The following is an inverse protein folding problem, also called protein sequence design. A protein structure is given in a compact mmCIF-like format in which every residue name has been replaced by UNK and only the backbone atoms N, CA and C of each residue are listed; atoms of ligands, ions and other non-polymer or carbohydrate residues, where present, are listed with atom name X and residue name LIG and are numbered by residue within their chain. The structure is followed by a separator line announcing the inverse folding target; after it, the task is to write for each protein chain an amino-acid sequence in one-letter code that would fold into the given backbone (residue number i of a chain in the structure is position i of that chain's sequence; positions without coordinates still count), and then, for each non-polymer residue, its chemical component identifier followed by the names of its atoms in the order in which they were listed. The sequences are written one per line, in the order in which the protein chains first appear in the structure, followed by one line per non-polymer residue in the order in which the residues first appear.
data_IF_032363176013
#
_entry.id   IF_032363176013
#
_cell.length_a   1.000
_cell.length_b   1.000
_cell.length_c   1.000
_cell.angle_alpha   90.00
_cell.angle_beta   90.00
_cell.angle_gamma   90.00
#
_symmetry.space_group_name_H-M   'P 1'
#
loop_
_entity.id
_entity.type
_entity.pdbx_description
1 polymer ?
#
# COMPACT_ATOMS: atom_id res chain seq x y z
N UNK A 1 48.09 16.64 -20.63
CA UNK A 1 47.63 16.56 -19.10
C UNK A 1 46.01 17.42 -18.78
N UNK A 2 45.77 18.16 -19.61
CA UNK A 2 44.56 18.18 -20.21
C UNK A 2 43.45 17.70 -20.40
N UNK A 3 43.55 16.51 -21.42
CA UNK A 3 42.97 15.46 -22.07
C UNK A 3 42.81 14.15 -21.15
N UNK A 4 43.71 14.15 -19.90
CA UNK A 4 43.46 12.89 -18.93
C UNK A 4 42.62 13.69 -17.62
N UNK A 5 42.35 15.28 -17.32
CA UNK A 5 41.51 15.64 -16.71
C UNK A 5 40.34 16.02 -17.30
N UNK A 6 39.73 15.99 -18.63
CA UNK A 6 38.55 15.84 -19.22
C UNK A 6 38.08 14.72 -19.08
N UNK A 7 38.80 13.68 -19.74
CA UNK A 7 38.05 12.55 -19.12
C UNK A 7 37.63 11.87 -18.15
N UNK A 8 38.47 12.36 -16.70
CA UNK A 8 38.10 11.63 -15.43
C UNK A 8 36.69 12.80 -14.92
N UNK A 9 36.86 14.30 -15.17
CA UNK A 9 35.66 15.28 -15.71
C UNK A 9 34.16 14.56 -15.99
N UNK A 10 34.42 13.79 -17.24
CA UNK A 10 33.29 13.69 -18.50
C UNK A 10 33.10 11.96 -17.66
N UNK A 11 33.42 11.13 -16.62
CA UNK A 11 33.53 10.37 -16.09
C UNK A 11 32.87 10.82 -14.98
N UNK A 12 33.11 11.34 -13.96
CA UNK A 12 31.98 11.70 -12.55
C UNK A 12 31.32 12.75 -12.80
N UNK A 13 31.05 13.29 -14.66
CA UNK A 13 29.81 13.32 -14.73
C UNK A 13 28.87 12.47 -15.14
N UNK A 14 29.01 11.73 -15.67
CA UNK A 14 28.26 10.49 -15.65
C UNK A 14 27.62 9.72 -14.77
N UNK A 15 28.58 9.29 -13.73
CA UNK A 15 28.04 8.76 -13.02
C UNK A 15 26.97 9.65 -11.33
N UNK A 16 27.31 10.76 -11.63
CA UNK A 16 27.08 12.15 -10.77
C UNK A 16 25.35 11.90 -11.60
N UNK A 17 24.78 11.91 -12.97
CA UNK A 17 24.10 12.10 -14.08
C UNK A 17 23.00 10.55 -13.62
N UNK A 18 23.84 9.45 -13.68
CA UNK A 18 23.19 7.78 -13.57
C UNK A 18 22.62 7.77 -11.95
N UNK A 19 23.13 8.68 -10.82
CA UNK A 19 22.93 8.84 -9.76
C UNK A 19 21.59 9.76 -9.12
N UNK A 20 21.47 10.77 -9.95
CA UNK A 20 20.22 11.25 -9.90
C UNK A 20 19.13 10.88 -10.66
N UNK A 21 19.67 10.24 -12.19
CA UNK A 21 18.50 9.20 -12.93
C UNK A 21 17.58 8.44 -11.76
N UNK A 22 18.46 7.43 -11.06
CA UNK A 22 18.07 6.47 -10.18
C UNK A 22 17.74 6.99 -9.06
N UNK A 23 17.56 8.24 -9.01
CA UNK A 23 16.67 8.27 -7.82
C UNK A 23 15.42 9.63 -8.43
N UNK A 24 15.38 9.57 -9.38
CA UNK A 24 14.35 10.39 -9.98
C UNK A 24 13.56 9.35 -10.10
N UNK A 25 13.86 8.23 -10.33
CA UNK A 25 12.67 6.81 -11.21
C UNK A 25 12.38 6.28 -9.91
N UNK A 26 13.28 6.15 -8.48
CA UNK A 26 12.36 5.88 -7.53
C UNK A 26 11.45 6.77 -6.54
N UNK A 27 11.82 8.50 -7.01
CA UNK A 27 10.57 9.14 -6.26
C UNK A 27 9.49 9.20 -7.13
N UNK A 28 9.40 8.63 -8.75
CA UNK A 28 7.99 8.21 -9.44
C UNK A 28 7.76 7.66 -9.21
N UNK A 29 7.97 6.36 -8.72
CA UNK A 29 7.37 5.25 -8.32
C UNK A 29 6.02 5.11 -7.85
N UNK A 30 4.75 4.80 -8.26
CA UNK A 30 3.81 5.22 -7.41
C UNK A 30 4.19 3.88 -6.88
N UNK A 31 3.65 4.15 -5.47
CA UNK A 31 2.83 2.72 -3.78
C UNK A 31 2.38 1.94 -4.92
N UNK A 32 2.53 0.33 -4.68
CA UNK A 32 1.69 -0.80 -4.88
C UNK A 32 0.46 -0.57 -4.33
N UNK A 33 -0.12 -1.38 -5.23
CA UNK A 33 -1.63 -1.56 -4.46
C UNK A 33 -1.35 -1.56 -2.96
N UNK A 34 -0.89 -2.59 -2.69
CA UNK A 34 -0.80 -3.36 -1.28
C UNK A 34 -0.07 -2.22 -0.54
N UNK A 35 0.56 -1.28 -0.55
CA UNK A 35 1.35 -0.49 0.32
C UNK A 35 0.59 0.92 0.29
N UNK A 36 -0.24 0.67 -0.78
CA UNK A 36 -1.34 2.23 -0.96
C UNK A 36 -1.88 2.14 0.09
N UNK A 37 -2.59 0.66 0.13
CA UNK A 37 -4.26 0.24 1.32
C UNK A 37 -3.20 -0.11 2.51
N UNK A 38 -2.27 -0.27 2.35
CA UNK A 38 -1.41 0.04 4.25
C UNK A 38 -1.55 1.14 4.77
N UNK A 39 -0.71 2.13 3.99
CA UNK A 39 -1.47 3.73 4.04
C UNK A 39 -2.66 3.99 4.86
N UNK A 40 -3.61 4.00 4.11
CA UNK A 40 -4.82 4.09 4.39
C UNK A 40 -4.96 3.59 5.75
N UNK A 41 -4.68 2.14 6.01
CA UNK A 41 -5.22 1.62 7.35
C UNK A 41 -4.39 2.10 8.45
N UNK A 42 -2.81 2.50 7.77
CA UNK A 42 -2.08 3.26 8.94
C UNK A 42 -2.65 4.37 10.01
N UNK A 43 -3.19 5.01 8.62
CA UNK A 43 -4.05 6.92 9.06
C UNK A 43 -5.00 6.33 10.19
N UNK A 44 -5.47 5.11 10.23
CA UNK A 44 -6.88 4.87 11.38
C UNK A 44 -5.94 4.13 12.30
N UNK A 45 -5.05 3.82 12.59
CA UNK A 45 -3.99 3.32 13.77
C UNK A 45 -3.74 4.05 15.13
N UNK A 46 -3.93 3.95 15.87
CA UNK A 46 -3.69 4.90 17.35
C UNK A 46 -1.90 4.99 17.24
N UNK A 47 -1.15 4.14 16.75
CA UNK A 47 -0.37 4.71 16.08
C UNK A 47 0.74 4.46 15.43
N UNK A 48 0.58 4.25 14.20
CA UNK A 48 0.73 4.09 12.66
C UNK A 48 2.21 4.15 12.55
N UNK A 49 3.30 4.34 13.45
CA UNK A 49 4.77 3.72 13.54
C UNK A 49 5.31 2.31 13.74
N UNK A 50 4.06 1.45 14.72
CA UNK A 50 3.96 0.88 15.16
C UNK A 50 3.38 -0.64 14.37
N UNK A 51 2.85 0.14 13.17
CA UNK A 51 1.82 -0.55 12.07
C UNK A 51 2.37 -1.90 11.70
N UNK A 52 2.48 -3.03 11.91
CA UNK A 52 3.07 -4.13 11.47
C UNK A 52 1.80 -5.03 10.88
N UNK A 53 2.10 -5.31 9.65
CA UNK A 53 1.24 -5.99 8.65
C UNK A 53 1.72 -7.85 7.99
N UNK A 54 0.53 -8.50 8.52
CA UNK A 54 0.81 -10.11 7.96
C UNK A 54 -0.02 -10.32 6.77
N UNK A 55 -0.03 -11.37 5.46
CA UNK A 55 -1.07 -11.69 4.70
C UNK A 55 -1.78 -10.64 4.01
N UNK A 56 -1.12 -9.60 3.55
CA UNK A 56 -1.48 -8.88 2.81
C UNK A 56 -1.79 -9.39 1.43
N UNK A 57 -2.83 -9.71 0.57
CA UNK A 57 -3.09 -9.84 -0.75
C UNK A 57 -3.84 -8.75 -1.11
N UNK A 58 -3.68 -8.60 -2.54
CA UNK A 58 -4.76 -8.21 -3.43
C UNK A 58 -5.73 -9.20 -4.26
N UNK A 59 -6.87 -9.16 -4.15
CA UNK A 59 -8.12 -9.93 -4.82
C UNK A 59 -8.83 -9.23 -6.08
N UNK A 60 -8.35 -8.95 -7.11
CA UNK A 60 -8.71 -8.14 -8.25
C UNK A 60 -10.11 -8.71 -8.22
N UNK A 61 -11.03 -7.95 -9.23
CA UNK A 61 -12.37 -8.26 -8.86
C UNK A 61 -12.81 -8.15 -11.12
N UNK A 62 -12.59 -9.05 -10.84
CA UNK A 62 -12.77 -10.07 -12.83
C UNK A 62 -14.18 -10.12 -12.97
N UNK A 63 -15.03 -9.26 -12.22
CA UNK A 63 -16.82 -8.98 -12.81
C UNK A 63 -16.46 -8.08 -13.87
N UNK A 64 -15.35 -7.47 -13.58
CA UNK A 64 -15.59 -5.95 -14.18
C UNK A 64 -14.21 -6.00 -15.28
N UNK A 65 -14.76 -6.82 -17.02
CA UNK A 65 -13.45 -6.83 -17.75
C UNK A 65 -13.28 -5.32 -17.99
N UNK A 66 -13.07 -4.74 -17.21
CA UNK A 66 -12.01 -3.21 -17.67
C UNK A 66 -10.49 -3.88 -17.48
N UNK A 67 -9.83 -2.81 -18.16
CA UNK A 67 -8.66 -2.76 -18.24
C UNK A 67 -7.64 -2.30 -16.94
N UNK A 68 -8.30 -1.43 -15.87
CA UNK A 68 -8.06 -0.66 -14.51
C UNK A 68 -8.14 -1.86 -13.71
N UNK A 69 -6.99 -1.07 -12.70
CA UNK A 69 -7.12 -2.02 -11.74
C UNK A 69 -8.43 -1.92 -10.71
N UNK A 70 -8.96 -2.87 -10.10
CA UNK A 70 -10.37 -2.77 -9.25
C UNK A 70 -10.01 -4.16 -8.24
N UNK A 71 -10.90 -3.83 -6.85
CA UNK A 71 -10.90 -4.68 -6.33
C UNK A 71 -10.84 -4.79 -4.64
N UNK A 72 -10.24 -5.81 -4.09
CA UNK A 72 -9.92 -5.49 -2.48
C UNK A 72 -8.59 -5.98 -2.26
N UNK A 73 -7.97 -4.94 -1.32
CA UNK A 73 -6.72 -5.52 -0.39
C UNK A 73 -7.04 -5.78 0.82
N UNK A 74 -6.64 -6.80 1.36
CA UNK A 74 -7.30 -8.03 2.62
C UNK A 74 -6.29 -8.33 3.19
N UNK A 75 -5.81 -7.89 4.45
CA UNK A 75 -4.98 -8.75 5.37
C UNK A 75 -5.24 -8.38 6.96
N UNK A 76 -3.80 -8.41 7.78
CA UNK A 76 -4.13 -8.32 8.87
C UNK A 76 -3.55 -6.68 9.77
N UNK A 77 -3.60 -6.69 10.61
CA UNK A 77 -2.83 -5.12 11.03
C UNK A 77 -2.49 -5.93 12.56
N UNK A 78 -1.40 -5.54 13.40
CA UNK A 78 -0.92 -5.88 14.57
C UNK A 78 -2.06 -4.17 15.07
N UNK A 79 -2.97 -5.10 16.02
CA UNK A 79 -3.51 -3.52 17.10
C UNK A 79 -2.98 -3.93 18.53
N UNK A 80 -3.32 -2.38 18.67
CA UNK A 80 -3.25 -2.52 20.44
C UNK A 80 -4.59 -1.76 21.24
N UNK A 81 -4.78 -2.38 21.90
CA UNK A 81 -5.94 -1.66 23.00
C UNK A 81 -5.54 -1.30 24.44
N UNK A 82 -6.01 -0.42 24.82
CA UNK A 82 -5.81 0.43 26.39
C UNK A 82 -4.16 0.74 26.35
N UNK A 83 -3.20 0.91 25.00
CA UNK A 83 -1.82 1.37 24.71
C UNK A 83 -1.23 0.00 25.01
N UNK A 84 -1.68 -1.27 25.31
CA UNK A 84 -0.90 -2.51 25.13
C UNK A 84 -1.28 -3.03 23.68
N UNK A 85 0.05 -3.79 23.44
CA UNK A 85 -0.23 -4.86 22.24
C UNK A 85 -1.50 -5.89 22.47
N UNK A 86 -2.04 -5.96 21.57
CA UNK A 86 -3.19 -7.46 22.00
C UNK A 86 -3.40 -8.14 20.78
N UNK A 87 -3.55 -8.09 19.18
CA UNK A 87 -3.39 -8.66 18.47
C UNK A 87 -3.31 -8.53 16.92
N UNK A 88 -3.76 -9.18 16.21
CA UNK A 88 -3.56 -9.37 14.66
C UNK A 88 -5.07 -9.09 14.44
N UNK A 89 -5.88 -8.35 13.51
CA UNK A 89 -6.97 -8.00 13.33
C UNK A 89 -7.07 -7.84 11.67
N UNK A 90 -8.58 -8.18 10.98
CA UNK A 90 -8.16 -8.28 9.77
C UNK A 90 -9.05 -7.06 9.15
N UNK A 91 -8.73 -6.65 7.88
CA UNK A 91 -9.19 -5.04 7.29
C UNK A 91 -9.40 -5.49 6.04
N UNK A 92 -9.87 -4.57 5.61
CA UNK A 92 -10.56 -4.85 3.81
C UNK A 92 -10.66 -3.33 3.69
N UNK A 93 -9.56 -3.06 2.45
CA UNK A 93 -9.22 -1.74 1.58
C UNK A 93 -10.19 -2.32 0.00
N UNK A 94 -10.95 -1.10 0.07
CA UNK A 94 -11.67 -1.07 -1.75
C UNK A 94 -10.20 -0.31 -2.46
N UNK A 95 -10.20 -0.87 -3.61
CA UNK A 95 -9.33 -0.47 -4.68
C UNK A 95 -9.75 0.11 -5.95
N UNK A 96 -9.84 0.99 -6.34
CA UNK A 96 -10.10 1.29 -8.05
C UNK A 96 -9.37 2.31 -8.43
N UNK A 97 -9.67 2.01 -10.06
CA UNK A 97 -8.14 3.11 -10.72
C UNK A 97 -9.46 3.84 -11.20
N UNK A 98 -9.08 5.66 -11.07
CA UNK A 98 -9.72 6.29 -11.65
C UNK A 98 -9.77 6.69 -13.31
N UNK A 99 -10.14 7.95 -13.77
CA UNK A 99 -10.33 7.90 -15.42
C UNK A 99 -8.79 8.26 -15.64
N UNK A 100 -8.10 8.99 -14.91
CA UNK A 100 -6.59 9.08 -14.67
C UNK A 100 -5.53 8.36 -14.86
N UNK A 101 -5.96 7.31 -14.50
CA UNK A 101 -5.30 5.83 -13.85
C UNK A 101 -4.58 6.09 -12.67
N UNK A 102 -4.82 6.57 -12.16
CA UNK A 102 -5.00 7.34 -10.25
C UNK A 102 -5.60 6.24 -9.49
N UNK A 103 -4.69 5.30 -8.36
CA UNK A 103 -5.55 4.63 -7.63
C UNK A 103 -5.90 5.03 -6.61
N UNK A 104 -7.48 5.07 -6.17
CA UNK A 104 -8.47 5.44 -5.08
C UNK A 104 -8.79 4.14 -4.35
N UNK A 105 -8.47 4.80 -3.08
CA UNK A 105 -8.14 3.43 -1.73
C UNK A 105 -9.87 4.03 -1.40
N UNK A 106 -10.71 2.81 -0.81
CA UNK A 106 -11.51 2.95 0.08
C UNK A 106 -11.51 3.22 1.83
N UNK A 107 -12.35 3.62 2.28
CA UNK A 107 -11.82 3.72 3.86
C UNK A 107 -12.15 2.10 4.56
N UNK A 108 -10.92 1.95 4.66
CA UNK A 108 -10.80 0.40 5.71
C UNK A 108 -11.85 0.03 6.46
N UNK A 109 -11.85 -1.22 6.61
CA UNK A 109 -13.61 -1.82 7.18
C UNK A 109 -12.60 -2.78 7.89
N UNK A 110 -12.53 -2.69 9.21
CA UNK A 110 -11.90 -4.03 10.37
C UNK A 110 -12.82 -4.64 11.21
N UNK A 111 -12.05 -5.55 11.35
CA UNK A 111 -12.96 -6.59 12.08
C UNK A 111 -12.29 -6.42 13.52
N UNK A 112 -12.94 -5.50 13.94
CA UNK A 112 -12.76 -4.87 15.71
C UNK A 112 -14.24 -5.30 16.37
N UNK A 113 -13.91 -5.81 17.86
CA UNK A 113 -15.12 -6.18 18.38
C UNK A 113 -15.58 -4.92 19.01
N UNK A 114 -16.90 -4.56 18.56
CA UNK A 114 -17.87 -3.39 19.14
C UNK A 114 -17.74 -2.73 18.24
N UNK A 115 -17.07 -2.20 17.16
CA UNK A 115 -17.03 -0.84 16.33
C UNK A 115 -17.78 -1.45 14.81
N UNK A 116 -17.89 -0.77 14.21
CA UNK A 116 -18.80 -0.49 12.83
C UNK A 116 -20.00 -0.98 12.19
N UNK A 117 -18.93 -2.74 12.48
CA UNK A 117 -20.02 -3.73 11.50
C UNK A 117 -19.74 -4.87 12.78
N UNK A 118 -21.09 -5.07 12.84
CA UNK A 118 -21.06 -6.77 13.73
C UNK A 118 -19.82 -8.13 12.81
N UNK A 119 -19.80 -8.88 13.79
CA UNK A 119 -18.49 -9.72 13.51
C UNK A 119 -19.07 -10.72 12.12
N UNK A 120 -20.34 -11.16 12.27
CA UNK A 120 -21.02 -12.10 11.33
C UNK A 120 -21.12 -11.31 10.37
N UNK A 121 -21.33 -10.05 10.08
CA UNK A 121 -21.60 -9.30 9.11
C UNK A 121 -20.08 -9.13 8.25
N UNK A 122 -19.35 -8.64 8.90
CA UNK A 122 -17.79 -8.79 8.53
C UNK A 122 -17.35 -10.04 7.77
N UNK A 123 -17.25 -11.17 8.66
CA UNK A 123 -17.35 -12.31 8.43
C UNK A 123 -17.48 -12.63 6.72
N UNK A 124 -19.02 -12.12 6.36
CA UNK A 124 -19.54 -12.77 5.05
C UNK A 124 -18.60 -11.36 4.18
N UNK A 125 -18.74 -10.25 4.26
CA UNK A 125 -18.07 -10.00 3.69
C UNK A 125 -16.42 -9.92 3.39
N UNK A 126 -16.00 -10.58 4.32
CA UNK A 126 -14.66 -11.28 4.41
C UNK A 126 -14.46 -12.34 3.23
N UNK A 127 -15.88 -13.39 3.27
CA UNK A 127 -15.68 -14.37 2.57
C UNK A 127 -16.16 -13.90 0.73
N UNK A 128 -16.78 -13.25 0.94
CA UNK A 128 -17.11 -12.60 -0.46
C UNK A 128 -15.81 -11.90 -1.09
N UNK A 129 -15.19 -10.85 -0.53
CA UNK A 129 -14.08 -10.06 -1.16
C UNK A 129 -12.47 -10.73 -0.95
N UNK A 130 -12.62 -11.39 0.37
CA UNK A 130 -11.12 -11.66 0.19
C UNK A 130 -10.91 -13.36 0.04
N UNK A 131 -11.98 -14.15 -0.35
CA UNK A 131 -11.65 -15.61 -0.61
C UNK A 131 -11.47 -16.01 -2.36
#
# INVERSE_FOLDING_TARGET
MYTKILRILCVLLLILLSFVMGYALTLCKEPDVMDGAKLEVTDFMYQPQAASFKNVLFHPDNSRMTRKTVGDVCGEVFTFKDEAPYKYKRFIVGVAENRDGKKIYSLPIFDFEGEMIPEPDFQKIWDERCN
#
